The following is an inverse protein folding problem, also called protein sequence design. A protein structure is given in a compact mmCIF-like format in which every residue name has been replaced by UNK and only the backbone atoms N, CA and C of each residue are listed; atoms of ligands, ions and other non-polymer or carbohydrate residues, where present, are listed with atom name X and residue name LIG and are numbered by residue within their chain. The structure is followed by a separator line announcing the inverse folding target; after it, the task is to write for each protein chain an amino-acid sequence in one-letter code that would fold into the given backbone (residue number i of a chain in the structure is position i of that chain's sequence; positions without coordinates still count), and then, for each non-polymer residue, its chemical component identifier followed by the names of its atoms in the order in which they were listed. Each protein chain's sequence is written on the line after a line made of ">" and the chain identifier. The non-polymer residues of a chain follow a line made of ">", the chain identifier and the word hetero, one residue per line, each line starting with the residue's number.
data_IF_058357257884
#
_entry.id   IF_058357257884
#
_cell.length_a   1.000
_cell.length_b   1.000
_cell.length_c   1.000
_cell.angle_alpha   90.00
_cell.angle_beta   90.00
_cell.angle_gamma   90.00
#
_symmetry.space_group_name_H-M   'P 1'
#
loop_
_entity.id
_entity.type
_entity.pdbx_description
1 polymer ?
#
# COMPACT_ATOMS: atom_id res chain seq x y z
N UNK A 1 -12.49 -12.95 -17.84
CA UNK A 1 -12.82 -12.06 -16.67
C UNK A 1 -11.56 -11.59 -16.25
N UNK A 2 -10.64 -11.40 -16.38
CA UNK A 2 -9.48 -10.68 -15.83
C UNK A 2 -9.41 -9.28 -16.56
N UNK A 3 -9.53 -9.95 -17.77
CA UNK A 3 -9.20 -8.59 -19.06
C UNK A 3 -10.11 -7.41 -18.57
N UNK A 4 -11.21 -7.96 -18.47
CA UNK A 4 -12.74 -7.07 -18.29
C UNK A 4 -12.76 -6.48 -16.68
N UNK A 5 -11.41 -7.11 -16.14
CA UNK A 5 -11.53 -6.44 -14.81
C UNK A 5 -11.05 -4.51 -14.18
N UNK A 6 -11.65 -3.95 -14.04
CA UNK A 6 -11.03 -2.18 -13.83
C UNK A 6 -10.43 -2.56 -11.91
N UNK A 7 -9.06 -2.27 -12.59
CA UNK A 7 -8.81 -2.46 -11.20
C UNK A 7 -8.12 -0.86 -11.08
N UNK A 8 -8.51 -0.31 -9.57
CA UNK A 8 -7.78 1.13 -9.38
C UNK A 8 -6.79 1.27 -8.38
N UNK A 9 -5.64 2.03 -9.01
CA UNK A 9 -4.75 1.86 -8.30
C UNK A 9 -4.25 3.41 -7.77
N UNK A 10 -4.84 3.19 -6.30
CA UNK A 10 -3.93 4.47 -5.15
C UNK A 10 -3.07 4.50 -4.86
N UNK A 11 -1.96 5.63 -5.27
CA UNK A 11 -0.38 5.93 -5.60
C UNK A 11 -0.03 4.86 -6.16
N UNK A 12 1.37 5.40 -7.03
CA UNK A 12 2.31 4.44 -8.34
C UNK A 12 3.66 5.07 -7.65
N UNK A 13 4.11 4.75 -6.22
CA UNK A 13 4.98 4.13 -6.03
C UNK A 13 5.43 2.71 -5.72
N UNK A 14 4.69 2.45 -4.40
CA UNK A 14 5.14 0.68 -4.69
C UNK A 14 3.73 0.15 -5.26
N UNK A 15 2.33 0.75 -5.62
CA UNK A 15 0.97 0.51 -6.36
C UNK A 15 1.44 0.20 -7.50
N UNK A 16 2.82 1.10 -8.38
CA UNK A 16 3.14 0.97 -9.93
C UNK A 16 3.57 -0.32 -10.11
N UNK A 17 4.24 -0.82 -9.06
CA UNK A 17 4.52 -2.36 -9.57
C UNK A 17 3.65 -3.40 -9.46
N UNK A 18 2.44 -3.52 -8.74
CA UNK A 18 0.84 -4.08 -9.16
C UNK A 18 0.26 -3.43 -10.25
N UNK A 19 0.81 -2.61 -10.64
CA UNK A 19 -0.33 -1.91 -11.79
C UNK A 19 0.78 -2.39 -12.86
N UNK A 20 1.81 -2.44 -13.02
CA UNK A 20 2.63 -2.90 -14.53
C UNK A 20 2.52 -4.73 -14.59
N UNK A 21 2.25 -5.08 -13.00
CA UNK A 21 2.28 -6.59 -12.92
C UNK A 21 0.88 -7.65 -13.38
N UNK A 22 -0.14 -6.70 -12.90
CA UNK A 22 -1.23 -6.77 -13.34
C UNK A 22 -1.53 -6.82 -14.93
N UNK A 23 -1.16 -5.74 -15.63
CA UNK A 23 -1.20 -5.56 -16.92
C UNK A 23 -0.04 -6.48 -17.87
N UNK A 24 0.65 -7.00 -17.38
CA UNK A 24 1.76 -8.03 -17.80
C UNK A 24 0.72 -9.41 -17.56
N UNK A 25 -0.06 -9.17 -16.56
CA UNK A 25 -1.06 -10.75 -15.87
C UNK A 25 -2.45 -10.54 -16.66
N UNK A 26 -3.13 -9.80 -17.24
CA UNK A 26 -4.64 -10.04 -17.16
C UNK A 26 -4.74 -9.12 -18.61
N UNK A 27 -3.94 -8.36 -19.30
CA UNK A 27 -3.84 -7.39 -20.33
C UNK A 27 -5.23 -6.56 -20.52
N UNK A 28 -5.67 -5.79 -19.31
CA UNK A 28 -6.61 -5.54 -18.61
C UNK A 28 -7.15 -4.52 -19.97
N UNK A 29 -8.15 -4.13 -20.37
CA UNK A 29 -9.21 -3.13 -21.42
C UNK A 29 -9.16 -2.12 -20.83
N UNK A 30 -9.09 -1.84 -19.40
CA UNK A 30 -9.35 -0.65 -18.71
C UNK A 30 -8.23 -0.61 -17.32
N UNK A 31 -7.95 0.20 -16.87
CA UNK A 31 -7.41 0.99 -15.11
C UNK A 31 -7.69 1.97 -15.03
N UNK A 32 -7.42 2.57 -13.83
CA UNK A 32 -7.75 3.63 -13.11
C UNK A 32 -6.02 3.57 -12.68
N UNK A 33 -5.55 4.97 -12.56
CA UNK A 33 -4.27 5.38 -11.55
C UNK A 33 -4.39 6.37 -11.54
N UNK A 34 -4.16 6.29 -9.73
CA UNK A 34 -4.38 7.57 -8.97
C UNK A 34 -3.24 8.27 -8.57
N UNK A 35 -2.45 9.52 -8.41
CA UNK A 35 -1.06 9.77 -7.63
C UNK A 35 -1.39 11.40 -8.09
N UNK A 36 -0.94 12.08 -6.79
CA UNK A 36 -0.94 13.57 -7.32
C UNK A 36 0.71 13.98 -7.65
N UNK A 37 1.67 13.14 -7.20
CA UNK A 37 2.37 13.43 -6.80
C UNK A 37 3.66 13.30 -8.53
N UNK A 38 4.83 14.06 -8.63
CA UNK A 38 5.70 13.85 -9.42
C UNK A 38 6.59 12.89 -8.94
N UNK A 39 7.87 12.15 -9.88
CA UNK A 39 8.65 11.69 -9.79
C UNK A 39 9.87 12.43 -9.00
N UNK A 40 10.06 11.90 -8.20
CA UNK A 40 11.25 12.87 -7.52
C UNK A 40 12.62 11.89 -7.34
N UNK A 41 13.88 12.40 -7.29
CA UNK A 41 15.07 11.34 -6.99
C UNK A 41 15.31 10.31 -6.08
N UNK A 42 14.89 10.74 -5.21
CA UNK A 42 14.47 9.26 -3.86
C UNK A 42 13.34 8.95 -4.18
N UNK A 43 12.64 9.05 -5.33
CA UNK A 43 11.90 7.64 -5.79
C UNK A 43 12.47 6.60 -6.81
N UNK A 44 13.62 7.18 -7.32
CA UNK A 44 14.32 6.18 -7.99
C UNK A 44 14.81 4.68 -6.81
N UNK A 45 14.26 4.67 -5.61
CA UNK A 45 15.46 3.76 -5.12
C UNK A 45 14.27 2.64 -5.21
N UNK A 46 13.07 2.46 -5.90
CA UNK A 46 11.93 1.35 -5.70
C UNK A 46 11.12 1.94 -7.14
N UNK A 47 10.99 2.64 -7.52
CA UNK A 47 10.38 2.91 -9.11
C UNK A 47 11.57 2.07 -9.91
N UNK A 48 10.44 1.36 -10.57
CA UNK A 48 10.90 1.07 -12.31
C UNK A 48 11.14 1.83 -13.69
N UNK A 49 11.78 2.84 -13.28
CA UNK A 49 11.71 4.29 -14.23
C UNK A 49 13.56 4.52 -13.55
N UNK A 50 13.91 5.77 -14.44
CA UNK A 50 15.23 6.10 -14.77
C UNK A 50 15.36 7.31 -14.42
N UNK A 51 16.46 8.37 -14.22
CA UNK A 51 16.69 9.30 -13.99
C UNK A 51 16.01 10.11 -15.02
N UNK A 52 16.09 9.96 -16.28
CA UNK A 52 15.18 10.67 -17.22
C UNK A 52 13.90 10.56 -17.02
N UNK A 53 12.80 10.00 -15.71
CA UNK A 53 11.76 10.23 -15.22
C UNK A 53 11.46 11.45 -14.26
N UNK A 54 12.61 11.74 -14.19
CA UNK A 54 12.61 12.83 -12.69
C UNK A 54 11.56 14.25 -12.94
N UNK A 55 10.90 14.59 -12.61
CA UNK A 55 10.03 15.65 -12.24
C UNK A 55 8.85 15.74 -13.27
N UNK A 56 8.93 14.65 -13.52
CA UNK A 56 7.46 13.82 -14.44
C UNK A 56 6.12 13.39 -13.62
N UNK A 57 5.05 13.66 -14.08
CA UNK A 57 4.03 13.49 -13.05
C UNK A 57 4.18 11.53 -13.15
N UNK A 58 3.80 11.09 -12.13
CA UNK A 58 4.20 9.61 -11.50
C UNK A 58 3.11 8.79 -12.75
N UNK A 59 1.63 9.46 -12.69
CA UNK A 59 0.33 8.92 -14.21
C UNK A 59 0.79 8.60 -14.82
N UNK A 60 1.81 9.55 -15.39
CA UNK A 60 2.32 9.90 -16.85
C UNK A 60 3.02 9.02 -17.39
N UNK A 61 3.75 8.55 -16.25
CA UNK A 61 4.92 7.59 -16.84
C UNK A 61 4.74 6.39 -16.76
N UNK A 62 3.97 6.34 -15.39
CA UNK A 62 3.39 4.65 -15.49
C UNK A 62 2.01 4.74 -16.35
N UNK A 63 1.59 5.45 -16.64
CA UNK A 63 0.66 4.96 -17.97
C UNK A 63 1.13 5.11 -19.19
N UNK A 64 2.45 5.58 -19.12
CA UNK A 64 3.13 5.14 -20.53
C UNK A 64 3.80 3.76 -20.85
N UNK A 65 4.32 3.46 -19.51
CA UNK A 65 4.83 2.19 -18.93
C UNK A 65 3.59 1.02 -19.63
N UNK A 66 2.32 1.10 -18.78
CA UNK A 66 0.95 -0.04 -18.81
C UNK A 66 1.20 0.09 -20.55
N UNK A 67 0.57 0.99 -21.19
CA UNK A 67 0.60 1.29 -22.63
C UNK A 67 1.42 0.33 -23.51
N UNK A 68 2.48 0.42 -23.31
CA UNK A 68 4.27 -0.31 -24.06
C UNK A 68 4.04 -2.04 -23.68
N UNK A 69 3.30 -1.99 -22.10
CA UNK A 69 2.91 -3.76 -22.55
C UNK A 69 1.54 -3.70 -23.09
N UNK A 70 0.28 -3.09 -22.82
CA UNK A 70 -1.03 -3.19 -23.79
C UNK A 70 -1.09 -2.13 -24.62
N UNK A 71 -0.81 -1.52 -25.74
CA UNK A 71 -1.50 -0.62 -26.57
C UNK A 71 -2.76 -0.12 -26.70
N UNK A 72 -3.61 -1.23 -26.49
CA UNK A 72 -4.97 -0.93 -26.71
C UNK A 72 -5.61 -0.63 -25.00
N UNK A 73 -4.89 -0.67 -23.99
CA UNK A 73 -6.00 -0.30 -22.54
C UNK A 73 -5.82 0.91 -22.65
N UNK A 74 -7.06 1.40 -22.20
CA UNK A 74 -7.85 2.78 -21.54
C UNK A 74 -7.28 2.89 -20.56
N UNK A 75 -6.61 4.02 -19.80
CA UNK A 75 -6.14 4.41 -18.63
C UNK A 75 -7.01 6.14 -18.53
N UNK A 76 -7.41 5.56 -17.43
CA UNK A 76 -8.12 7.07 -16.37
C UNK A 76 -7.35 7.03 -15.23
N UNK A 77 -6.51 8.17 -15.36
CA UNK A 77 -5.66 9.13 -14.52
C UNK A 77 -6.27 10.13 -13.95
N UNK A 78 -5.94 9.82 -12.59
CA UNK A 78 -6.38 11.43 -11.62
C UNK A 78 -5.09 11.77 -10.62
N UNK A 79 -4.76 12.88 -11.26
CA UNK A 79 -3.61 13.60 -10.13
C UNK A 79 -4.17 14.20 -8.95
N UNK A 80 -5.36 13.81 -8.69
CA UNK A 80 -5.52 14.35 -7.20
C UNK A 80 -6.40 13.44 -6.12
N UNK A 81 -6.14 13.48 -5.28
CA UNK A 81 -6.86 12.42 -3.93
C UNK A 81 -7.25 13.18 -2.76
N UNK A 82 -7.70 14.31 -3.65
CA UNK A 82 -8.78 15.01 -2.65
C UNK A 82 -9.87 14.50 -2.59
N UNK A 83 -10.79 14.26 -1.06
CA UNK A 83 -11.69 14.07 -0.88
C UNK A 83 -12.66 13.63 -2.52
N UNK A 84 -13.35 14.62 -2.54
CA UNK A 84 -14.08 14.67 -3.66
C UNK A 84 -13.55 13.49 -4.84
N UNK A 85 -12.50 14.04 -5.09
CA UNK A 85 -11.84 13.33 -6.47
C UNK A 85 -11.48 11.64 -6.11
N UNK A 86 -11.37 11.47 -5.01
CA UNK A 86 -11.45 10.00 -4.60
C UNK A 86 -12.41 9.17 -4.70
N UNK A 87 -13.49 9.80 -4.30
CA UNK A 87 -15.15 9.52 -4.71
C UNK A 87 -15.57 9.23 -5.74
N UNK A 88 -15.35 10.23 -6.52
CA UNK A 88 -15.45 10.58 -8.38
C UNK A 88 -15.15 9.67 -8.76
N UNK A 89 -13.78 9.21 -9.04
CA UNK A 89 -13.08 7.82 -9.25
C UNK A 89 -13.49 6.47 -8.95
N UNK A 90 -14.09 6.46 -7.55
CA UNK A 90 -14.74 5.12 -7.24
C UNK A 90 -16.23 5.06 -8.21
N UNK A 91 -16.80 6.30 -7.99
CA UNK A 91 -17.94 6.39 -8.83
C UNK A 91 -18.13 6.63 -10.20
N UNK A 92 -17.15 7.05 -11.38
CA UNK A 92 -17.25 7.22 -12.18
C UNK A 92 -17.23 5.88 -13.08
N UNK A 93 -17.45 5.60 -14.36
CA UNK A 93 -17.44 4.72 -15.11
C UNK A 93 -16.01 4.49 -15.77
N UNK A 94 -15.20 3.58 -15.79
CA UNK A 94 -16.32 2.09 -15.38
C UNK A 94 -16.01 1.57 -14.19
N UNK A 95 -16.98 0.96 -13.78
CA UNK A 95 -17.05 0.40 -12.54
C UNK A 95 -15.93 0.14 -12.07
N UNK A 96 -15.38 0.16 -10.86
CA UNK A 96 -14.24 -0.53 -10.22
C UNK A 96 -14.50 -1.95 -9.51
N UNK A 97 -13.65 -2.70 -9.78
CA UNK A 97 -14.42 -4.22 -9.32
C UNK A 97 -13.54 -4.67 -8.07
N UNK A 98 -12.22 -3.74 -7.96
CA UNK A 98 -10.66 -3.96 -7.03
C UNK A 98 -10.53 -2.65 -6.50
N UNK A 99 -9.83 -1.76 -5.70
CA UNK A 99 -8.91 -1.00 -5.30
C UNK A 99 -7.67 -1.82 -4.58
N UNK A 100 -6.59 -0.95 -5.02
CA UNK A 100 -5.14 -1.38 -4.57
C UNK A 100 -4.95 -0.22 -3.96
N UNK A 101 -4.30 -0.05 -2.72
CA UNK A 101 -4.39 1.08 -1.93
C UNK A 101 -2.92 1.64 -1.64
N UNK A 102 -2.14 1.99 -2.05
CA UNK A 102 -0.73 2.58 -1.89
C UNK A 102 -0.97 4.15 -1.36
N UNK A 103 -1.31 4.58 -0.88
CA UNK A 103 -1.35 5.88 -0.52
C UNK A 103 -0.72 6.54 0.82
N UNK A 104 -0.27 7.32 1.09
CA UNK A 104 0.42 7.26 2.83
C UNK A 104 -0.45 8.34 3.80
N UNK A 105 -1.30 9.33 2.95
CA UNK A 105 -1.86 10.10 4.00
C UNK A 105 -3.10 8.78 4.84
N UNK A 106 -3.06 9.07 5.79
CA UNK A 106 -4.03 7.97 6.77
C UNK A 106 -5.82 8.30 6.79
N UNK A 107 -6.20 9.85 6.18
CA UNK A 107 -7.33 10.15 6.45
C UNK A 107 -7.91 9.35 4.89
N UNK A 108 -7.16 9.82 4.02
CA UNK A 108 -7.45 9.55 2.85
C UNK A 108 -7.45 8.04 2.34
N UNK A 109 -6.60 7.33 3.11
CA UNK A 109 -7.22 5.87 3.12
C UNK A 109 -8.03 5.38 4.05
N UNK A 110 -8.73 6.04 5.13
CA UNK A 110 -9.82 5.66 5.68
C UNK A 110 -11.41 6.33 4.94
N UNK A 111 -10.88 7.12 3.91
CA UNK A 111 -11.64 7.80 3.10
C UNK A 111 -12.05 6.43 2.12
N UNK A 112 -11.05 6.02 1.63
CA UNK A 112 -10.79 4.93 0.48
C UNK A 112 -11.40 4.04 0.87
N UNK A 113 -11.84 3.54 2.45
CA UNK A 113 -11.83 2.51 2.59
C UNK A 113 -13.36 2.30 2.74
N UNK A 114 -14.00 3.56 3.43
CA UNK A 114 -15.58 4.33 3.77
C UNK A 114 -16.03 3.94 2.30
N UNK A 115 -15.63 4.91 0.98
CA UNK A 115 -16.35 4.58 0.14
C UNK A 115 -16.42 3.03 -0.36
N UNK A 116 -15.07 2.05 -0.70
CA UNK A 116 -14.74 0.98 -0.86
C UNK A 116 -15.82 0.10 -0.15
N UNK A 117 -16.30 0.06 1.07
CA UNK A 117 -17.42 -0.48 2.15
C UNK A 117 -18.59 -0.20 1.11
N UNK A 118 -19.03 1.25 1.40
CA UNK A 118 -20.55 1.46 0.38
C UNK A 118 -20.73 0.85 -1.05
N UNK A 119 -19.45 0.66 -1.69
CA UNK A 119 -19.39 0.59 -2.99
C UNK A 119 -19.46 -1.13 -3.43
N UNK A 120 -19.20 -1.71 -2.04
CA UNK A 120 -18.71 -3.26 -2.05
C UNK A 120 -17.47 -3.50 -2.70
N UNK A 121 -16.41 -2.95 -2.93
CA UNK A 121 -15.47 -2.94 -3.58
C UNK A 121 -14.37 -3.85 -2.52
N UNK A 122 -13.98 -4.99 -3.11
CA UNK A 122 -12.67 -5.23 -2.09
C UNK A 122 -11.79 -4.61 -2.23
N UNK A 123 -10.17 -4.67 -1.17
CA UNK A 123 -9.60 -3.18 -0.90
C UNK A 123 -8.49 -4.23 -0.44
N UNK A 124 -7.24 -4.49 -1.56
CA UNK A 124 -5.79 -4.65 -0.86
C UNK A 124 -4.77 -3.59 -0.78
N UNK A 125 -3.94 -3.38 0.32
CA UNK A 125 -2.76 -2.76 0.79
C UNK A 125 -1.68 -3.58 0.87
N UNK A 126 -0.58 -3.62 0.70
CA UNK A 126 1.14 -3.97 0.52
C UNK A 126 1.47 -2.79 1.31
N UNK A 127 2.25 -3.29 2.45
CA UNK A 127 3.38 -2.38 3.00
C UNK A 127 4.87 -3.60 3.14
N UNK A 128 5.39 -2.62 3.43
CA UNK A 128 7.21 -2.77 3.66
C UNK A 128 7.03 -2.23 4.98
N UNK A 129 8.06 -3.77 5.37
CA UNK A 129 8.71 -3.71 6.87
C UNK A 129 10.01 -4.22 6.93
N UNK A 130 10.87 -3.47 6.25
CA UNK A 130 12.35 -4.16 5.93
C UNK A 130 12.48 -4.68 5.13
N UNK A 131 12.76 -6.04 4.33
CA UNK A 131 12.71 -7.25 3.21
C UNK A 131 11.45 -7.79 3.71
N UNK A 132 10.31 -7.49 5.18
CA UNK A 132 9.47 -8.39 4.96
C UNK A 132 8.46 -7.39 4.68
N UNK A 133 7.08 -8.19 3.91
CA UNK A 133 6.32 -7.77 3.31
C UNK A 133 4.30 -7.99 3.82
N UNK A 134 3.82 -7.31 4.26
CA UNK A 134 2.50 -8.02 4.48
C UNK A 134 1.37 -7.41 3.01
N UNK A 135 0.40 -7.67 3.28
CA UNK A 135 -0.59 -7.90 2.34
C UNK A 135 -2.25 -7.62 3.49
N UNK A 136 -2.19 -6.42 3.25
CA UNK A 136 -4.01 -6.52 3.59
C UNK A 136 -4.96 -6.76 2.99
N UNK A 137 -5.94 -7.96 3.25
CA UNK A 137 -7.12 -7.61 2.40
C UNK A 137 -7.90 -7.67 3.11
N UNK A 138 -9.00 -6.47 2.76
CA UNK A 138 -10.73 -6.10 3.27
C UNK A 138 -11.28 -6.33 2.43
N UNK A 139 -11.96 -7.53 2.06
CA UNK A 139 -13.25 -7.82 1.00
C UNK A 139 -14.45 -7.33 1.91
N UNK A 140 -14.53 -6.26 1.17
CA UNK A 140 -16.07 -5.45 1.31
C UNK A 140 -16.69 -5.56 0.16
N UNK A 141 -16.42 -6.53 -0.48
CA UNK A 141 -17.45 -7.33 -1.18
C UNK A 141 -18.07 -8.69 -0.50
N UNK A 142 -17.91 -9.05 0.43
CA UNK A 142 -18.48 -10.19 1.87
C UNK A 142 -19.46 -9.38 3.05
N UNK A 143 -20.60 -10.13 2.31
CA UNK A 143 -20.97 -9.11 4.08
C UNK A 143 -21.34 -10.44 4.96
N UNK A 144 -21.52 -9.94 6.50
CA UNK A 144 -21.03 -8.56 6.91
C UNK A 144 -19.72 -9.36 7.05
N UNK A 145 -19.03 -7.45 7.75
CA UNK A 145 -17.90 -7.58 8.88
C UNK A 145 -16.66 -7.77 8.23
N UNK A 146 -15.61 -6.57 8.47
CA UNK A 146 -15.09 -5.54 9.66
C UNK A 146 -14.23 -4.33 9.07
N UNK A 147 -14.67 -3.90 10.35
CA UNK A 147 -13.76 -2.77 10.95
C UNK A 147 -12.54 -2.06 10.11
N UNK A 148 -12.84 -1.12 9.79
CA UNK A 148 -11.76 -0.27 9.17
C UNK A 148 -10.50 -0.33 9.26
N UNK A 149 -8.95 -0.46 8.28
CA UNK A 149 -7.86 -1.23 8.63
C UNK A 149 -7.67 -2.58 9.66
N UNK A 150 -8.75 -3.33 9.41
CA UNK A 150 -8.97 -4.98 10.16
C UNK A 150 -8.76 -4.94 11.58
N UNK A 151 -9.36 -3.52 12.24
CA UNK A 151 -9.24 -3.48 13.60
C UNK A 151 -7.66 -2.81 13.95
N UNK A 152 -6.62 -2.96 13.29
CA UNK A 152 -5.46 -2.40 13.81
C UNK A 152 -5.35 -0.63 14.70
N UNK A 153 -6.39 0.04 14.25
CA UNK A 153 -6.73 1.13 14.72
C UNK A 153 -8.22 1.49 15.15
N UNK A 154 -8.27 1.20 16.79
CA UNK A 154 -9.54 0.92 17.26
C UNK A 154 -9.82 2.24 17.57
N UNK A 155 -11.04 2.84 16.85
CA UNK A 155 -12.44 4.12 16.98
C UNK A 155 -11.58 4.99 16.10
N UNK A 156 -11.05 4.77 14.62
CA UNK A 156 -10.40 5.20 13.62
C UNK A 156 -11.30 6.06 13.04
N UNK A 157 -12.54 6.11 13.02
CA UNK A 157 -13.96 6.94 12.53
C UNK A 157 -13.78 8.09 13.89
N UNK A 158 -13.24 8.12 15.00
CA UNK A 158 -14.12 9.05 15.79
C UNK A 158 -13.07 9.65 16.09
N UNK A 159 -11.09 9.41 15.25
CA UNK A 159 -10.90 10.57 15.37
C UNK A 159 -10.45 11.99 13.95
N UNK A 160 -10.45 13.08 15.10
CA UNK A 160 -10.19 14.12 14.10
C UNK A 160 -9.00 14.37 13.99
N UNK A 161 -9.01 14.17 12.48
CA UNK A 161 -7.31 14.49 11.70
C UNK A 161 -6.84 15.20 11.66
N UNK A 162 -7.99 16.91 11.86
CA UNK A 162 -7.22 18.14 12.09
C UNK A 162 -6.81 18.59 12.70
N UNK A 163 -6.82 17.87 14.07
CA UNK A 163 -6.18 17.96 15.46
C UNK A 163 -4.87 17.56 15.63
N UNK A 164 -4.73 16.50 15.03
CA UNK A 164 -3.30 15.51 14.86
C UNK A 164 -1.91 16.46 14.58
N UNK A 165 -1.16 16.02 15.36
CA UNK A 165 0.24 16.64 15.07
C UNK A 165 0.83 15.64 14.69
N UNK A 166 2.10 16.36 13.69
CA UNK A 166 2.65 15.09 13.02
C UNK A 166 3.19 13.71 14.03
N UNK A 167 3.50 13.78 14.89
CA UNK A 167 3.87 12.97 15.62
C UNK A 167 2.57 12.07 16.03
N UNK A 168 1.42 12.68 16.12
CA UNK A 168 0.33 11.87 16.21
C UNK A 168 0.02 10.68 15.13
N UNK A 169 0.33 11.35 13.67
CA UNK A 169 -0.09 10.97 12.39
C UNK A 169 0.94 9.76 12.68
N UNK A 170 2.06 10.03 12.63
CA UNK A 170 3.13 8.87 12.57
C UNK A 170 3.01 7.60 13.62
N UNK A 171 2.17 8.07 14.50
CA UNK A 171 1.94 7.06 15.79
C UNK A 171 0.58 6.20 14.98
N UNK A 172 -0.16 7.07 14.31
CA UNK A 172 -1.46 5.77 13.81
C UNK A 172 -0.88 5.43 12.37
N UNK A 173 0.31 5.69 11.79
CA UNK A 173 0.68 4.76 11.03
C UNK A 173 1.82 3.97 11.47
N UNK A 174 2.51 3.98 12.49
CA UNK A 174 3.62 3.01 12.87
C UNK A 174 2.11 1.70 13.72
N UNK A 175 1.37 2.20 14.21
CA UNK A 175 0.06 1.46 14.74
C UNK A 175 -0.75 0.47 13.58
N UNK A 176 -0.99 1.05 12.38
CA UNK A 176 -1.07 0.16 11.09
C UNK A 176 -0.61 -0.34 11.17
N UNK A 177 0.59 -0.22 10.65
CA UNK A 177 2.12 -0.83 9.98
C UNK A 177 2.51 -2.45 11.25
N UNK A 178 2.67 -1.91 12.24
CA UNK A 178 3.10 -2.74 13.44
C UNK A 178 4.23 -2.67 13.09
N UNK A 179 4.87 -3.24 14.89
CA UNK A 179 6.07 -3.14 14.39
C UNK A 179 6.59 -4.49 15.19
N UNK A 180 6.01 -5.90 15.63
CA UNK A 180 6.22 -7.21 15.48
C UNK A 180 6.81 -7.72 14.89
N UNK A 181 6.51 -7.40 13.13
CA UNK A 181 6.72 -8.60 12.32
C UNK A 181 7.97 -7.39 11.30
N UNK A 182 8.40 -6.30 11.90
CA UNK A 182 9.47 -5.87 11.09
C UNK A 182 10.97 -6.06 11.32
N UNK A 183 11.71 -6.10 10.47
CA UNK A 183 13.46 -6.80 10.23
C UNK A 183 14.16 -6.02 11.67
N UNK A 184 14.61 -6.48 11.81
CA UNK A 184 15.64 -5.73 12.88
C UNK A 184 16.23 -4.16 12.68
N UNK A 185 16.72 -4.68 10.84
CA UNK A 185 16.93 -3.20 10.64
C UNK A 185 16.21 -1.91 10.46
N UNK A 186 15.25 -2.94 9.94
CA UNK A 186 13.48 -1.27 10.05
C UNK A 186 13.45 -1.00 11.16
N UNK A 187 13.76 -1.77 12.68
CA UNK A 187 12.79 -1.24 13.89
C UNK A 187 13.92 -0.03 14.30
N UNK A 188 15.63 -0.44 13.69
CA UNK A 188 16.64 0.65 14.03
C UNK A 188 16.16 1.95 13.02
N UNK A 189 16.06 1.79 11.58
CA UNK A 189 15.44 2.72 11.03
C UNK A 189 14.29 3.59 11.54
N UNK A 190 13.20 2.92 11.96
CA UNK A 190 11.97 3.23 12.68
C UNK A 190 12.40 4.36 13.98
N UNK A 191 13.58 3.67 14.54
CA UNK A 191 13.80 4.48 15.80
C UNK A 191 14.94 5.81 15.56
N UNK A 192 15.49 5.53 14.32
CA UNK A 192 16.12 6.57 13.76
C UNK A 192 15.03 7.83 13.06
N UNK A 193 13.99 7.69 12.92
CA UNK A 193 12.96 8.91 12.05
C UNK A 193 13.47 10.43 13.62
N UNK A 194 13.79 11.28 11.99
CA UNK A 194 13.94 12.28 12.84
C UNK A 194 15.07 13.00 13.29
N UNK A 195 16.37 11.80 13.24
CA UNK A 195 17.59 11.97 13.51
C UNK A 195 18.53 11.46 12.50
N UNK A 196 18.44 10.56 11.63
CA UNK A 196 19.65 10.42 10.32
C UNK A 196 18.76 9.89 9.31
N UNK A 197 17.39 9.41 9.53
CA UNK A 197 16.22 9.51 8.23
C UNK A 197 15.01 10.26 8.71
N UNK A 198 14.59 10.57 7.79
CA UNK A 198 13.32 11.67 7.38
C UNK A 198 12.27 10.55 7.34
N UNK A 199 12.13 9.46 6.81
CA UNK A 199 10.74 8.45 6.89
C UNK A 199 11.45 7.02 7.02
N UNK A 200 10.32 6.24 6.66
CA UNK A 200 10.27 4.85 7.40
C UNK A 200 10.97 4.44 5.49
N UNK A 201 12.47 3.64 5.27
CA UNK A 201 13.02 2.86 4.19
C UNK A 201 11.40 2.13 3.52
N UNK A 202 12.00 2.62 2.02
CA UNK A 202 11.27 1.55 0.95
C UNK A 202 11.65 0.98 0.14
N UNK A 203 11.97 -0.30 0.07
CA UNK A 203 12.89 -1.05 -0.43
C UNK A 203 12.32 -1.19 -2.13
N UNK A 204 13.43 -1.63 -3.29
CA UNK A 204 12.84 -1.64 -4.34
C UNK A 204 12.63 -3.47 -4.99
N UNK A 205 13.51 -4.06 -3.48
CA UNK A 205 13.10 -5.84 -3.59
C UNK A 205 11.54 -5.96 -3.46
N UNK A 206 11.20 -5.49 -1.70
CA UNK A 206 9.93 -5.25 -1.23
C UNK A 206 8.82 -4.60 -2.55
N UNK A 207 9.15 -3.69 -2.95
CA UNK A 207 7.95 -2.95 -3.62
C UNK A 207 7.88 -4.28 -4.69
N UNK A 208 8.74 -4.77 -5.49
CA UNK A 208 8.59 -5.87 -6.06
C UNK A 208 7.94 -6.85 -5.83
N UNK A 209 8.41 -7.53 -4.78
CA UNK A 209 7.63 -8.70 -4.59
C UNK A 209 6.05 -8.42 -3.92
N UNK A 210 5.70 -6.97 -3.42
CA UNK A 210 4.54 -6.32 -3.01
C UNK A 210 3.94 -6.37 -4.32
N UNK A 211 4.16 -5.95 -5.39
CA UNK A 211 3.80 -5.98 -6.91
C UNK A 211 3.11 -7.28 -6.93
N UNK A 212 4.03 -8.55 -7.50
CA UNK A 212 3.83 -9.66 -7.34
C UNK A 212 2.40 -10.39 -6.47
N UNK A 213 2.71 -10.33 -5.45
CA UNK A 213 1.85 -10.67 -4.00
C UNK A 213 0.50 -9.78 -4.22
N UNK A 214 0.19 -8.64 -4.34
CA UNK A 214 -1.04 -7.87 -4.81
C UNK A 214 -1.56 -8.68 -5.89
N UNK A 215 -1.00 -8.53 -6.65
CA UNK A 215 -1.39 -9.22 -8.36
C UNK A 215 -2.15 -10.57 -8.57
N UNK A 216 -1.58 -11.55 -7.70
CA UNK A 216 -1.88 -12.55 -7.27
C UNK A 216 -2.96 -12.77 -6.16
N UNK A 217 -2.78 -12.12 -5.85
CA UNK A 217 -4.38 -11.59 -4.43
C UNK A 217 -5.39 -11.30 -5.44
N UNK A 218 -5.35 -10.57 -6.44
CA UNK A 218 -6.42 -9.97 -7.04
C UNK A 218 -6.90 -11.03 -8.12
N UNK A 219 -5.98 -11.75 -8.37
CA UNK A 219 -6.48 -13.23 -9.43
C UNK A 219 -7.32 -14.24 -8.39
N UNK A 220 -6.71 -14.26 -7.63
CA UNK A 220 -7.59 -15.22 -6.31
C UNK A 220 -8.63 -14.57 -6.06
N UNK A 221 -9.08 -13.49 -5.80
CA UNK A 221 -10.14 -13.32 -5.65
C UNK A 221 -11.10 -13.22 -7.01
N UNK A 222 -10.82 -12.76 -8.21
CA UNK A 222 -11.91 -12.47 -9.15
C UNK A 222 -11.85 -13.70 -9.63
N UNK A 223 -11.02 -15.02 -9.68
CA UNK A 223 -11.49 -16.71 -10.35
C UNK A 223 -12.43 -17.22 -9.31
N UNK A 224 -12.49 -16.49 -7.45
CA UNK A 224 -13.30 -17.44 -6.45
C UNK A 224 -12.44 -17.88 -6.35
N UNK A 225 -11.25 -18.14 -5.87
CA UNK A 225 -10.61 -18.73 -4.75
C UNK A 225 -10.97 -18.39 -3.55
N UNK A 226 -11.01 -19.13 -2.48
CA UNK A 226 -11.43 -18.46 -1.19
C UNK A 226 -10.26 -17.55 -1.08
N UNK A 227 -10.14 -16.34 -0.80
CA UNK A 227 -9.40 -15.63 -0.31
C UNK A 227 -10.07 -14.52 1.37
N UNK A 228 -9.81 -14.83 2.39
CA UNK A 228 -10.81 -14.19 3.15
C UNK A 228 -9.83 -12.37 3.93
N UNK A 229 -10.46 -11.76 4.49
CA UNK A 229 -10.66 -10.57 5.03
C UNK A 229 -9.34 -11.00 6.07
N UNK A 230 -8.06 -9.98 6.12
CA UNK A 230 -7.13 -10.59 6.87
C UNK A 230 -5.54 -9.77 6.61
N UNK A 231 -4.84 -10.13 7.11
CA UNK A 231 -3.38 -9.33 7.01
C UNK A 231 -2.72 -10.83 6.66
N UNK A 232 -2.06 -10.88 5.60
CA UNK A 232 -1.32 -12.05 5.14
C UNK A 232 0.58 -11.22 5.02
N UNK A 233 1.51 -12.68 5.65
CA UNK A 233 2.93 -11.98 5.55
C UNK A 233 3.91 -12.76 4.78
N UNK A 234 4.99 -11.93 4.18
CA UNK A 234 5.93 -12.64 3.65
C UNK A 234 7.24 -12.59 4.28
N UNK A 235 7.61 -13.35 5.07
CA UNK A 235 8.85 -13.42 6.01
C UNK A 235 10.31 -13.68 4.98
N UNK A 236 10.85 -12.69 4.51
CA UNK A 236 11.90 -13.33 3.92
C UNK A 236 13.34 -12.70 4.91
N UNK A 237 13.27 -12.48 5.63
CA UNK A 237 13.85 -12.22 6.64
C UNK A 237 13.85 -13.02 7.51
N UNK A 238 13.03 -14.45 7.63
CA UNK A 238 13.02 -15.41 8.18
C UNK A 238 13.20 -16.98 7.26
N UNK A 239 13.16 -16.20 6.14
CA UNK A 239 13.54 -17.33 5.00
C UNK A 239 14.45 -17.48 4.54
N UNK A 240 15.87 -16.77 4.80
CA UNK A 240 17.14 -15.86 4.23
C UNK A 240 18.07 -16.05 5.39
N UNK A 241 17.93 -16.13 6.40
CA UNK A 241 18.50 -16.43 7.75
C UNK A 241 18.77 -17.73 8.52
N UNK A 242 19.69 -17.61 9.04
CA UNK A 242 20.07 -19.11 9.91
C UNK A 242 19.99 -18.93 11.16
N UNK A 243 20.27 -17.80 11.65
CA UNK A 243 20.17 -17.76 13.13
C UNK A 243 19.17 -16.77 14.33
N UNK A 244 18.48 -17.07 14.68
CA UNK A 244 16.95 -16.85 14.95
C UNK A 244 16.74 -16.44 16.67
N UNK A 245 17.38 -17.13 17.49
CA UNK A 245 17.64 -16.90 18.70
C UNK A 245 18.15 -15.40 19.69
N UNK A 246 18.78 -14.76 19.27
CA UNK A 246 19.54 -13.62 19.57
C UNK A 246 19.17 -12.55 19.06
N UNK A 247 18.44 -13.03 17.32
CA UNK A 247 17.93 -11.69 17.01
C UNK A 247 16.68 -11.58 17.61
N UNK A 248 15.69 -12.26 18.01
CA UNK A 248 14.03 -12.25 18.37
C UNK A 248 14.79 -11.37 19.68
N UNK A 249 15.56 -11.31 20.49
CA UNK A 249 15.77 -10.71 21.94
C UNK A 249 16.21 -9.46 21.35
N UNK A 250 16.66 -9.17 20.53
CA UNK A 250 17.44 -7.82 19.91
C UNK A 250 15.68 -7.08 19.49
N UNK A 251 15.32 -7.57 18.80
CA UNK A 251 13.96 -7.17 18.82
C UNK A 251 12.97 -6.66 19.43
N UNK A 252 12.45 -7.20 20.17
CA UNK A 252 11.97 -7.10 21.64
C UNK A 252 12.51 -6.11 22.01
N UNK A 253 14.02 -5.78 22.46
CA UNK A 253 14.21 -4.75 22.92
C UNK A 253 14.02 -2.98 22.33
N UNK A 254 14.61 -3.52 20.76
CA UNK A 254 14.13 -2.17 19.75
C UNK A 254 12.45 -2.03 19.79
N UNK A 255 11.75 -2.70 19.70
CA UNK A 255 10.39 -2.26 19.91
C UNK A 255 10.13 -1.95 20.95
N UNK A 256 10.62 -1.89 22.08
CA UNK A 256 10.55 -1.07 23.52
C UNK A 256 11.00 0.15 23.17
N UNK A 257 11.76 0.56 22.16
CA UNK A 257 12.67 1.91 22.39
C UNK A 257 11.53 2.56 21.56
N UNK A 258 11.26 1.61 20.26
CA UNK A 258 10.41 2.81 19.18
C UNK A 258 9.08 2.76 20.04
N UNK A 259 8.63 2.15 20.81
CA UNK A 259 7.62 2.48 21.78
C UNK A 259 7.41 3.89 22.18
N UNK A 260 8.21 3.57 23.34
CA UNK A 260 9.08 4.75 24.36
C UNK A 260 9.52 5.94 23.20
N UNK A 261 10.18 6.26 22.41
CA UNK A 261 10.12 7.14 21.24
C UNK A 261 9.02 7.72 20.86
N UNK A 262 8.15 6.90 20.24
CA UNK A 262 6.70 7.40 19.83
C UNK A 262 5.87 7.98 20.72
N UNK A 263 6.15 7.27 21.64
CA UNK A 263 5.20 7.60 23.23
C UNK A 263 3.74 6.85 22.87
N UNK A 264 3.71 5.57 22.64
CA UNK A 264 3.08 4.64 22.24
C UNK A 264 2.95 3.59 23.78
N UNK A 265 1.62 3.64 23.87
CA UNK A 265 0.90 3.36 25.04
C UNK A 265 0.23 1.91 25.02
N UNK A 266 0.25 0.85 23.78
CA UNK A 266 -0.24 -0.09 23.90
C UNK A 266 0.66 -0.96 23.13
#
# INVERSE_FOLDING_TARGET
>A
KLRKTVVAFFGLSVGSHSALTWMMLSRADEVKIIDPDDISPTNLNRLRFGWDSVGKKKIDVVGKALLKINPFVKIFKSNNTSSKSLIQTLSSLPKVDVVVDAIDKIEDKLLLRKTCKEKKIPLLSAADVGDNIFLDIERYDLYPQPIYFLGRIPNIEKVDFSKLTELGRKRLLIRLVGLDFNSERMLKSLYAIGDTVNTWPQLGSTATIAGGLITTAIKKILIGEALKSGRYKIDLDGLLMSDSVKKRKRKSQLIKKVKKKFKMDW
#
